data_IF_466966906140
#
_entry.id   IF_466966906140
#
_cell.length_a   1.000
_cell.length_b   1.000
_cell.length_c   1.000
_cell.angle_alpha   90.00
_cell.angle_beta   90.00
_cell.angle_gamma   90.00
#
_symmetry.space_group_name_H-M   'P 1'
#
loop_
_entity.id
_entity.type
_entity.pdbx_description
1 polymer ?
#
# COMPACT_ATOMS: atom_id res chain seq x y z
N UNK A 1 -37.15 -14.17 -51.69
CA UNK A 1 -35.88 -14.39 -51.39
C UNK A 1 -34.67 -12.78 -51.68
N UNK A 2 -34.28 -11.89 -50.74
CA UNK A 2 -33.45 -10.83 -51.34
C UNK A 2 -34.72 -9.33 -52.02
N UNK A 3 -34.70 -8.58 -51.55
CA UNK A 3 -33.76 -7.49 -51.07
C UNK A 3 -34.97 -6.04 -51.05
N UNK A 4 -35.16 -5.82 -48.84
CA UNK A 4 -34.13 -4.92 -48.41
C UNK A 4 -34.28 -3.73 -48.56
N UNK A 5 -35.52 -3.03 -47.91
CA UNK A 5 -35.56 -1.67 -47.73
C UNK A 5 -34.42 -0.83 -47.08
N UNK A 6 -33.78 0.03 -48.02
CA UNK A 6 -33.06 0.87 -47.58
C UNK A 6 -33.38 2.10 -47.18
N UNK A 7 -34.00 2.14 -46.13
CA UNK A 7 -34.07 3.33 -45.16
C UNK A 7 -32.57 3.88 -44.79
N UNK A 8 -32.13 4.95 -45.47
CA UNK A 8 -31.82 6.01 -44.99
C UNK A 8 -31.84 6.51 -43.83
N UNK A 9 -30.31 6.27 -43.17
CA UNK A 9 -29.97 6.73 -41.91
C UNK A 9 -29.34 7.52 -41.67
N UNK A 10 -29.69 8.84 -41.46
CA UNK A 10 -28.46 9.62 -41.25
C UNK A 10 -27.46 9.86 -40.30
N UNK A 11 -26.05 9.66 -41.35
CA UNK A 11 -25.20 8.90 -40.37
C UNK A 11 -24.71 10.30 -38.84
N UNK A 12 -25.08 10.02 -38.04
CA UNK A 12 -24.96 10.87 -36.38
C UNK A 12 -23.32 10.67 -35.81
N UNK A 13 -22.46 11.21 -36.87
CA UNK A 13 -20.94 10.83 -36.76
C UNK A 13 -20.72 12.19 -36.78
N UNK A 14 -21.16 13.15 -37.59
CA UNK A 14 -20.52 14.44 -37.56
C UNK A 14 -20.53 15.68 -36.45
N UNK A 15 -20.94 15.48 -35.20
CA UNK A 15 -21.24 16.28 -34.00
C UNK A 15 -21.01 15.53 -32.75
N UNK A 16 -19.90 15.64 -32.37
CA UNK A 16 -19.39 16.02 -31.03
C UNK A 16 -18.24 16.59 -30.77
N UNK A 17 -18.79 18.14 -30.24
CA UNK A 17 -17.82 19.06 -30.61
C UNK A 17 -16.98 19.21 -29.11
N UNK A 18 -15.97 18.97 -29.01
CA UNK A 18 -14.80 19.81 -28.11
C UNK A 18 -14.89 19.65 -26.44
N UNK A 19 -15.92 19.27 -25.84
CA UNK A 19 -15.93 18.52 -24.47
C UNK A 19 -14.62 17.54 -23.96
N UNK A 20 -14.20 17.05 -24.69
CA UNK A 20 -13.44 16.15 -24.28
C UNK A 20 -11.82 17.02 -24.40
N UNK A 21 -11.55 18.17 -24.64
CA UNK A 21 -10.31 18.17 -24.80
C UNK A 21 -10.23 19.31 -23.41
N UNK A 22 -11.22 19.29 -23.04
CA UNK A 22 -10.90 20.67 -21.68
C UNK A 22 -10.49 19.56 -20.31
N UNK A 23 -10.93 18.40 -19.74
CA UNK A 23 -10.61 17.56 -19.07
C UNK A 23 -9.23 17.13 -19.20
N UNK A 24 -8.58 17.38 -20.15
CA UNK A 24 -7.58 16.84 -20.43
C UNK A 24 -6.11 17.83 -20.37
N UNK A 25 -6.36 18.86 -20.05
CA UNK A 25 -5.11 19.23 -19.81
C UNK A 25 -4.41 18.78 -18.47
N UNK A 26 -3.81 18.37 -18.60
CA UNK A 26 -2.56 17.85 -17.24
C UNK A 26 -3.34 18.37 -15.47
N UNK A 27 -3.80 17.24 -15.19
CA UNK A 27 -3.16 17.61 -13.55
C UNK A 27 -1.00 17.95 -13.99
N UNK A 28 -1.14 19.33 -13.71
CA UNK A 28 0.56 20.25 -13.81
C UNK A 28 1.29 18.90 -13.09
N UNK A 29 2.26 18.58 -14.32
CA UNK A 29 3.07 17.58 -14.16
C UNK A 29 4.16 17.81 -13.30
N UNK A 30 4.68 18.85 -13.14
CA UNK A 30 5.32 19.73 -11.58
C UNK A 30 4.60 19.90 -10.04
N UNK A 31 2.79 19.80 -9.95
CA UNK A 31 1.90 19.22 -9.40
C UNK A 31 2.60 18.02 -8.91
N UNK A 32 1.82 17.59 -9.95
CA UNK A 32 2.49 15.27 -9.54
C UNK A 32 3.80 15.11 -9.33
N UNK A 33 4.36 15.76 -9.73
CA UNK A 33 6.00 15.54 -9.47
C UNK A 33 6.69 16.11 -8.34
N UNK A 34 5.99 17.43 -7.56
CA UNK A 34 6.30 17.75 -6.21
C UNK A 34 5.71 16.86 -5.40
N UNK A 35 3.89 16.21 -5.76
CA UNK A 35 3.57 15.46 -4.92
C UNK A 35 4.05 14.20 -4.78
N UNK A 36 5.09 13.35 -5.87
CA UNK A 36 5.44 12.01 -5.89
C UNK A 36 6.55 12.48 -5.03
N UNK A 37 7.78 13.66 -5.33
CA UNK A 37 8.74 13.83 -4.33
C UNK A 37 8.12 13.97 -2.75
N UNK A 38 7.50 14.44 -2.79
CA UNK A 38 7.36 15.05 -1.27
C UNK A 38 6.77 13.59 -0.54
N UNK A 39 6.05 12.90 -1.16
CA UNK A 39 5.45 11.31 -0.70
C UNK A 39 6.80 10.44 -0.30
N UNK A 40 7.95 10.38 -1.57
CA UNK A 40 9.25 9.75 -1.55
C UNK A 40 10.06 10.44 -0.47
N UNK A 41 9.96 11.75 0.01
CA UNK A 41 10.45 12.18 1.75
C UNK A 41 9.69 11.90 2.16
N UNK A 42 8.75 11.06 2.37
CA UNK A 42 8.06 10.68 3.71
C UNK A 42 7.04 11.59 3.99
N UNK A 43 6.54 12.51 3.53
CA UNK A 43 5.65 13.71 3.46
C UNK A 43 4.05 14.14 2.88
N UNK A 44 3.65 14.70 2.80
CA UNK A 44 2.77 15.43 1.79
C UNK A 44 1.08 14.71 2.05
N UNK A 45 0.29 15.04 1.77
CA UNK A 45 -1.28 14.63 1.78
C UNK A 45 -1.54 12.89 1.16
N UNK A 46 -0.57 12.78 0.57
CA UNK A 46 -0.83 11.20 0.16
C UNK A 46 -0.33 10.15 0.83
N UNK A 47 0.53 10.62 1.73
CA UNK A 47 0.85 9.85 2.71
C UNK A 47 0.42 9.89 4.23
N UNK A 48 -0.19 11.08 4.77
CA UNK A 48 -1.20 11.04 5.18
C UNK A 48 -2.95 10.60 5.01
N UNK A 49 -3.03 10.86 3.99
CA UNK A 49 -4.22 9.87 3.63
C UNK A 49 -4.43 8.58 3.98
N UNK A 50 -3.03 7.70 3.17
CA UNK A 50 -2.71 6.17 3.69
C UNK A 50 -2.74 5.98 5.16
N UNK A 51 -1.74 6.83 6.15
CA UNK A 51 -2.04 6.85 7.32
C UNK A 51 -3.26 6.48 8.10
N UNK A 52 -4.29 7.63 7.87
CA UNK A 52 -5.35 7.85 8.77
C UNK A 52 -6.56 6.60 7.87
N UNK A 53 -6.06 6.00 6.27
CA UNK A 53 -6.70 4.69 5.82
C UNK A 53 -6.22 3.45 6.94
N UNK A 54 -4.74 3.90 7.39
CA UNK A 54 -4.32 2.46 8.34
C UNK A 54 -4.82 2.37 9.83
N UNK A 55 -5.01 3.63 10.41
CA UNK A 55 -5.02 3.74 11.27
C UNK A 55 -7.03 3.70 11.57
N UNK A 56 -7.56 3.93 10.93
CA UNK A 56 -9.35 3.83 10.52
C UNK A 56 -9.65 1.63 10.17
N UNK A 57 -8.58 1.02 9.73
CA UNK A 57 -8.48 0.00 9.26
C UNK A 57 -8.17 -0.83 10.40
N UNK A 58 -7.28 -0.30 11.35
CA UNK A 58 -7.16 -1.16 12.49
C UNK A 58 -8.20 -1.30 13.66
N UNK A 59 -9.20 0.02 13.67
CA UNK A 59 -9.81 0.61 14.45
C UNK A 59 -11.20 -0.13 14.13
N UNK A 60 -10.97 -0.16 12.67
CA UNK A 60 -12.54 -1.04 12.24
C UNK A 60 -12.46 -2.36 12.15
N UNK A 61 -11.60 -3.23 12.60
CA UNK A 61 -11.23 -5.14 12.25
C UNK A 61 -11.71 -5.87 13.25
N UNK A 62 -12.62 -5.54 14.36
CA UNK A 62 -13.41 -6.15 15.17
C UNK A 62 -12.55 -7.28 16.33
N UNK A 63 -11.31 -6.78 15.47
CA UNK A 63 -10.27 -8.51 16.35
C UNK A 63 -9.35 -7.22 17.42
N UNK A 64 -8.82 -7.67 18.55
CA UNK A 64 -8.25 -7.43 19.55
C UNK A 64 -6.63 -6.64 18.70
N UNK A 65 -6.46 -5.31 19.66
CA UNK A 65 -5.46 -4.24 18.60
C UNK A 65 -4.29 -5.19 18.58
N UNK A 66 -3.76 -5.86 19.51
CA UNK A 66 -2.22 -6.61 19.73
C UNK A 66 -2.47 -7.57 18.27
N UNK A 67 -3.59 -8.08 18.28
CA UNK A 67 -3.86 -9.43 17.47
C UNK A 67 -3.96 -9.30 15.64
N UNK A 68 -4.70 -7.41 15.80
CA UNK A 68 -4.57 -6.78 14.34
C UNK A 68 -3.28 -6.26 13.90
N UNK A 69 -2.25 -5.98 15.08
CA UNK A 69 -1.04 -5.66 14.50
C UNK A 69 0.18 -7.30 14.36
N UNK A 70 -0.50 -8.40 15.14
CA UNK A 70 0.44 -9.10 14.61
C UNK A 70 0.22 -10.07 13.01
N UNK A 71 -1.07 -9.81 12.84
CA UNK A 71 -1.45 -10.17 11.13
C UNK A 71 -0.97 -9.53 10.63
N UNK A 72 -0.53 -7.88 10.85
CA UNK A 72 -0.11 -6.72 9.79
C UNK A 72 1.45 -7.32 9.66
N UNK A 73 2.25 -7.49 10.66
CA UNK A 73 3.59 -7.84 10.63
C UNK A 73 3.75 -9.23 9.82
N UNK A 74 3.00 -10.46 10.07
CA UNK A 74 2.71 -11.78 8.77
C UNK A 74 2.50 -10.76 7.78
N UNK A 75 1.59 -10.06 7.24
CA UNK A 75 1.21 -9.43 5.91
C UNK A 75 2.12 -9.29 5.23
N UNK A 76 3.32 -8.32 5.91
CA UNK A 76 4.64 -7.64 5.56
C UNK A 76 5.78 -8.90 5.38
N UNK A 77 5.38 -10.08 6.21
CA UNK A 77 7.08 -10.96 6.29
C UNK A 77 6.31 -11.67 4.45
N UNK A 78 5.06 -11.85 4.70
CA UNK A 78 4.51 -12.40 3.24
C UNK A 78 4.68 -11.99 2.21
N UNK A 79 4.53 -10.52 1.84
CA UNK A 79 5.07 -9.65 1.20
C UNK A 79 6.73 -9.57 0.79
N UNK A 80 7.68 -9.88 1.81
CA UNK A 80 8.31 -9.51 1.56
C UNK A 80 8.83 -7.82 1.32
N UNK A 81 8.45 -7.17 2.30
CA UNK A 81 7.94 -5.73 2.54
C UNK A 81 9.26 -4.85 2.35
N UNK A 82 9.38 -3.89 2.29
CA UNK A 82 10.71 -2.48 2.76
C UNK A 82 11.61 -2.96 3.96
N UNK A 83 12.63 -2.47 3.90
CA UNK A 83 12.62 -2.67 5.70
C UNK A 83 11.84 -1.84 6.34
N UNK A 84 11.75 -0.32 5.78
CA UNK A 84 10.99 0.55 6.49
C UNK A 84 9.32 0.47 7.20
N UNK A 85 9.19 -0.80 6.22
CA UNK A 85 7.61 -1.11 6.73
C UNK A 85 7.72 -1.83 7.60
N UNK A 86 9.39 -2.35 8.35
CA UNK A 86 8.32 -3.12 9.54
C UNK A 86 8.46 -2.38 10.94
N UNK A 87 9.76 -1.53 10.50
CA UNK A 87 9.89 -0.40 12.02
C UNK A 87 8.82 0.28 11.99
N UNK A 88 7.59 0.93 11.59
CA UNK A 88 6.26 1.46 11.44
C UNK A 88 5.79 0.47 12.34
N UNK A 89 5.69 -1.27 12.22
CA UNK A 89 4.94 -1.85 12.56
C UNK A 89 5.38 -2.49 13.85
N UNK A 90 6.54 -2.39 13.73
CA UNK A 90 7.05 -2.80 14.72
C UNK A 90 6.58 -2.06 16.11
N UNK A 91 7.21 -0.60 16.05
CA UNK A 91 7.15 0.28 17.30
C UNK A 91 5.96 0.82 17.29
N UNK A 92 4.99 0.38 16.74
CA UNK A 92 3.68 0.59 17.16
C UNK A 92 3.55 -0.72 18.09
N UNK A 93 3.63 -1.89 17.63
CA UNK A 93 4.00 -3.05 18.43
C UNK A 93 4.26 -3.19 19.59
N UNK A 94 5.30 -2.16 19.82
CA UNK A 94 6.77 -1.98 21.19
C UNK A 94 5.49 -1.12 21.82
N UNK A 95 5.17 -0.29 21.95
CA UNK A 95 4.36 0.75 22.42
C UNK A 95 2.94 0.39 22.94
N UNK A 96 2.23 -0.66 21.88
CA UNK A 96 1.49 -1.54 22.83
C UNK A 96 1.86 -2.69 23.58
N UNK A 97 3.26 -3.00 23.92
CA UNK A 97 3.05 -3.98 24.95
C UNK A 97 3.74 -5.08 24.43
N UNK A 98 3.61 -5.64 22.95
CA UNK A 98 3.87 -6.46 22.14
C UNK A 98 5.17 -7.48 22.48
N UNK A 99 5.07 -8.64 23.17
CA UNK A 99 6.10 -9.12 23.77
C UNK A 99 6.93 -9.86 22.11
N UNK A 100 8.40 -9.73 22.33
CA UNK A 100 9.28 -10.31 21.27
C UNK A 100 8.64 -11.60 21.38
N UNK A 101 8.37 -12.54 22.06
CA UNK A 101 8.29 -13.71 22.48
C UNK A 101 6.96 -13.74 20.98
N UNK A 102 5.85 -13.12 20.76
CA UNK A 102 4.90 -13.29 19.84
C UNK A 102 5.09 -13.13 18.39
N UNK A 103 5.78 -12.09 18.10
CA UNK A 103 7.07 -12.37 16.98
C UNK A 103 7.14 -13.11 16.49
N UNK A 104 8.50 -14.27 17.44
CA UNK A 104 8.68 -15.04 17.39
C UNK A 104 8.08 -16.39 16.54
N UNK A 105 7.10 -16.40 16.92
CA UNK A 105 5.97 -16.99 17.02
C UNK A 105 5.11 -16.86 16.22
N UNK A 106 4.98 -16.00 15.70
CA UNK A 106 4.74 -15.57 14.14
C UNK A 106 5.80 -15.93 12.76
N UNK A 107 6.90 -16.16 13.08
CA UNK A 107 7.91 -16.12 12.42
C UNK A 107 7.83 -17.99 12.23
N UNK A 108 7.94 -18.38 13.16
CA UNK A 108 7.79 -19.98 13.52
C UNK A 108 6.56 -20.43 12.97
N UNK A 109 5.79 -19.96 13.04
CA UNK A 109 4.36 -20.50 12.30
C UNK A 109 4.43 -20.55 11.11
N UNK A 110 4.71 -19.31 10.40
CA UNK A 110 5.09 -18.54 9.11
C UNK A 110 5.56 -19.55 8.15
N UNK A 111 6.99 -19.81 8.53
CA UNK A 111 8.12 -20.77 8.20
C UNK A 111 7.01 -21.92 7.01
N UNK A 112 6.39 -22.61 7.08
CA UNK A 112 5.71 -23.66 6.74
C UNK A 112 5.26 -23.28 5.46
N UNK A 113 4.70 -21.93 5.94
CA UNK A 113 3.52 -21.19 4.48
C UNK A 113 4.49 -19.92 3.66
N UNK A 114 5.46 -19.35 3.86
CA UNK A 114 5.93 -18.57 3.01
C UNK A 114 7.63 -19.10 2.82
N UNK A 115 7.55 -20.39 3.13
CA UNK A 115 9.33 -20.65 3.62
C UNK A 115 10.45 -19.82 4.12
N UNK A 116 11.41 -20.72 4.45
CA UNK A 116 12.68 -20.14 5.08
C UNK A 116 12.91 -19.19 4.67
N UNK A 117 13.50 -18.63 3.14
CA UNK A 117 13.87 -17.76 2.65
C UNK A 117 13.15 -16.66 2.61
N UNK A 118 12.05 -16.38 2.95
CA UNK A 118 10.78 -15.36 3.54
C UNK A 118 11.18 -14.79 4.95
N UNK A 119 11.67 -16.12 5.62
CA UNK A 119 11.64 -15.38 7.01
C UNK A 119 13.20 -14.66 7.02
N UNK A 120 14.22 -15.52 6.86
CA UNK A 120 15.74 -14.87 6.99
C UNK A 120 15.71 -13.63 6.11
N UNK A 121 15.02 -13.25 4.45
CA UNK A 121 15.08 -12.29 4.22
C UNK A 121 14.35 -10.94 5.06
N UNK A 122 12.98 -11.04 5.98
CA UNK A 122 12.39 -10.55 7.02
C UNK A 122 13.72 -10.07 8.12
N UNK A 123 13.95 -11.97 8.82
CA UNK A 123 14.53 -11.12 9.51
C UNK A 123 16.11 -9.90 9.09
N UNK A 124 16.57 -10.41 8.19
CA UNK A 124 17.97 -9.31 7.43
C UNK A 124 17.07 -7.91 7.32
N UNK A 125 15.84 -7.53 6.63
CA UNK A 125 15.61 -6.36 6.68
C UNK A 125 15.22 -5.55 7.77
N UNK A 126 14.84 -6.33 9.17
CA UNK A 126 14.60 -5.56 10.19
C UNK A 126 15.48 -5.14 11.14
N UNK A 127 16.87 -6.47 10.81
CA UNK A 127 18.35 -6.05 11.60
C UNK A 127 18.47 -4.90 10.52
N UNK A 128 18.59 -4.63 9.13
CA UNK A 128 19.00 -3.97 8.62
C UNK A 128 18.74 -2.18 8.87
N UNK A 129 17.03 -2.35 9.14
CA UNK A 129 16.60 -1.03 9.58
C UNK A 129 16.46 -0.44 10.86
N UNK A 130 17.06 -1.45 11.76
CA UNK A 130 17.22 -1.33 13.00
C UNK A 130 18.45 -0.44 12.99
N UNK A 131 19.64 -0.89 12.14
CA UNK A 131 21.03 -0.42 12.53
C UNK A 131 20.97 1.10 12.07
N UNK A 132 19.83 1.17 10.77
CA UNK A 132 19.72 2.65 10.56
C UNK A 132 19.46 3.68 11.58
N UNK A 133 18.51 3.63 11.95
CA UNK A 133 18.00 4.31 13.50
C UNK A 133 18.89 4.79 14.45
N UNK A 134 20.18 3.59 14.62
CA UNK A 134 21.12 3.90 15.35
C UNK A 134 22.42 4.08 14.86
N UNK A 135 22.16 4.77 13.72
CA UNK A 135 23.97 5.47 13.09
C UNK A 135 23.56 6.76 13.92
N UNK A 136 24.44 7.35 14.09
CA UNK A 136 24.91 8.87 14.86
C UNK A 136 24.39 9.90 13.68
#
# INVERSE_FOLDING_TARGET
>A
MGTGDRCCVPSARDEVPAIAGALATAMDDAIFDNALRELAEGGGPVLEALARQSQGALQGAGIEPQTALLVRIAALIALDAAPASYLVHLGVADEAGMKAEAIEAVLIELAPLVGTARIVSAAGKINEASRQLSAP
#
